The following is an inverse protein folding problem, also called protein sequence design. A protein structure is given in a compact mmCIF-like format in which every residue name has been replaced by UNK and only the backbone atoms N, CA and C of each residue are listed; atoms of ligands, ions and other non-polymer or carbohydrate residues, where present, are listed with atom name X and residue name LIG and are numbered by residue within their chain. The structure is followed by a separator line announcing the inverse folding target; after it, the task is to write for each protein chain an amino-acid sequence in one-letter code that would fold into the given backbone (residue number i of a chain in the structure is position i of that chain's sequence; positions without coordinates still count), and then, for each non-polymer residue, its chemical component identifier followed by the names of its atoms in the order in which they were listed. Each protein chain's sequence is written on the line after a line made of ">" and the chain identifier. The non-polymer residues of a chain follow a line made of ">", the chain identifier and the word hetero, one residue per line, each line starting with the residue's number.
data_IF_801836520772
#
_entry.id   IF_801836520772
#
_cell.length_a   1.000
_cell.length_b   1.000
_cell.length_c   1.000
_cell.angle_alpha   90.00
_cell.angle_beta   90.00
_cell.angle_gamma   90.00
#
_symmetry.space_group_name_H-M   'P 1'
#
loop_
_entity.id
_entity.type
_entity.pdbx_description
1 polymer ?
#
# COMPACT_ATOMS: atom_id res chain seq x y z
N UNK A 1 -8.94 -13.71 9.03
CA UNK A 1 -7.67 -12.80 8.56
C UNK A 1 -7.51 -11.62 8.35
N UNK A 2 -6.56 -11.04 9.10
CA UNK A 2 -6.93 -9.69 9.77
C UNK A 2 -5.98 -8.70 7.99
N UNK A 3 -6.59 -7.93 7.76
CA UNK A 3 -6.38 -7.18 6.60
C UNK A 3 -5.43 -5.99 6.88
N UNK A 4 -4.90 -6.16 6.08
CA UNK A 4 -3.18 -4.79 5.65
C UNK A 4 -3.56 -4.14 4.75
N UNK A 5 -4.21 -2.82 4.66
CA UNK A 5 -4.18 -1.99 3.12
C UNK A 5 -2.56 -1.11 3.59
N UNK A 6 -1.77 -1.24 2.24
CA UNK A 6 -0.52 -0.14 2.62
C UNK A 6 -0.50 0.87 1.66
N UNK A 7 -0.81 2.09 2.05
CA UNK A 7 -0.30 3.05 0.88
C UNK A 7 1.26 3.35 0.87
N UNK A 8 1.85 3.98 -0.18
CA UNK A 8 2.91 4.17 -0.79
C UNK A 8 4.07 2.68 -0.31
N UNK A 9 3.60 1.58 -0.80
CA UNK A 9 4.39 0.41 -0.41
C UNK A 9 5.57 0.35 -1.21
N UNK A 10 6.05 1.13 -2.18
CA UNK A 10 7.72 1.27 -3.13
C UNK A 10 8.01 2.18 -2.28
N UNK A 11 7.83 3.33 -1.36
CA UNK A 11 8.31 4.14 -0.51
C UNK A 11 9.58 3.31 -0.06
N UNK A 12 10.91 4.35 0.52
CA UNK A 12 11.53 3.82 1.57
C UNK A 12 11.07 3.06 2.86
N UNK A 13 10.09 3.49 3.77
CA UNK A 13 9.73 3.48 4.75
C UNK A 13 8.26 2.34 4.71
N UNK A 14 7.27 3.27 3.24
CA UNK A 14 6.41 1.63 2.99
C UNK A 14 6.94 0.16 2.80
N UNK A 15 7.82 0.19 2.15
CA UNK A 15 8.91 -0.73 1.54
C UNK A 15 9.68 -1.47 2.81
N UNK A 16 10.08 -1.04 4.02
CA UNK A 16 10.67 -1.63 4.64
C UNK A 16 9.30 -1.99 5.39
N UNK A 17 8.37 -1.75 6.11
CA UNK A 17 7.02 -1.64 6.41
C UNK A 17 6.60 -3.13 5.80
N UNK A 18 6.12 -3.15 4.60
CA UNK A 18 5.72 -4.45 3.71
C UNK A 18 6.88 -5.72 3.74
N UNK A 19 7.76 -5.54 4.05
CA UNK A 19 9.02 -6.72 3.91
C UNK A 19 8.92 -6.84 4.97
N UNK A 20 9.00 -6.52 6.29
CA UNK A 20 9.05 -6.69 7.63
C UNK A 20 7.86 -7.60 7.63
N UNK A 21 6.31 -6.99 7.40
CA UNK A 21 5.36 -7.92 7.77
C UNK A 21 4.90 -9.42 6.39
N UNK A 22 4.98 -9.35 5.69
CA UNK A 22 5.71 -10.15 4.79
C UNK A 22 6.52 -11.67 5.43
N UNK A 23 7.61 -10.94 6.05
CA UNK A 23 8.53 -11.80 6.65
C UNK A 23 7.81 -12.42 8.29
N UNK A 24 7.60 -11.31 9.11
CA UNK A 24 7.42 -11.89 10.42
C UNK A 24 6.08 -12.25 11.00
N UNK A 25 4.83 -11.49 9.88
CA UNK A 25 3.02 -11.97 9.94
C UNK A 25 2.41 -12.58 8.50
N UNK A 26 3.28 -13.69 8.04
CA UNK A 26 2.69 -14.68 7.12
C UNK A 26 0.60 -14.83 7.13
N UNK A 27 0.49 -14.53 7.78
CA UNK A 27 -0.89 -14.90 8.26
C UNK A 27 -1.98 -13.47 8.06
N UNK A 28 -1.19 -12.76 7.87
CA UNK A 28 -1.92 -10.89 7.34
C UNK A 28 -2.16 -11.20 6.01
N UNK A 29 -3.67 -11.05 5.21
CA UNK A 29 -3.55 -10.42 4.19
C UNK A 29 -3.14 -9.13 3.49
N UNK A 30 -2.63 -9.04 2.96
CA UNK A 30 -1.66 -7.67 2.30
C UNK A 30 -2.14 -7.15 1.30
N UNK A 31 -2.86 -6.19 1.15
CA UNK A 31 -2.54 -5.16 -0.14
C UNK A 31 -2.53 -3.95 -0.26
N UNK A 32 -1.35 -3.60 -1.06
CA UNK A 32 0.13 -3.02 -1.27
C UNK A 32 -0.76 -1.57 -2.19
N UNK A 33 -0.44 -0.63 -2.66
CA UNK A 33 -1.35 0.31 -3.67
C UNK A 33 0.35 0.91 -4.01
N UNK A 34 0.55 1.05 -5.58
CA UNK A 34 1.04 0.77 -5.96
C UNK A 34 0.80 1.80 -7.48
N UNK A 35 1.28 3.09 -7.61
CA UNK A 35 1.09 3.92 -8.73
C UNK A 35 1.05 3.60 -10.32
N UNK A 36 1.76 2.79 -10.31
CA UNK A 36 2.15 2.47 -12.12
C UNK A 36 1.88 0.49 -11.96
N UNK A 37 1.48 0.39 -12.92
CA UNK A 37 1.25 -0.64 -12.85
C UNK A 37 3.12 -2.07 -13.33
N UNK A 38 4.43 -0.94 -13.46
CA UNK A 38 5.26 -1.29 -13.16
C UNK A 38 5.88 -1.66 -11.88
N UNK A 39 5.85 -0.52 -10.96
CA UNK A 39 5.41 -0.85 -9.54
C UNK A 39 4.73 -2.11 -8.76
N UNK A 40 3.62 -2.32 -9.38
CA UNK A 40 3.16 -3.35 -8.68
C UNK A 40 3.47 -5.00 -9.28
N UNK A 41 4.38 -4.76 -10.36
CA UNK A 41 4.49 -6.33 -10.98
C UNK A 41 5.54 -6.31 -10.00
N UNK A 42 7.24 -5.33 -9.58
CA UNK A 42 8.41 -5.67 -8.67
C UNK A 42 7.26 -6.10 -7.07
N UNK A 43 6.38 -5.45 -6.70
CA UNK A 43 6.01 -5.89 -5.93
C UNK A 43 5.64 -7.37 -5.50
N UNK A 44 4.98 -7.25 -6.72
CA UNK A 44 4.00 -9.53 -6.73
C UNK A 44 5.28 -10.21 -7.28
N UNK A 45 6.76 -9.32 -7.80
CA UNK A 45 7.69 -10.65 -7.93
C UNK A 45 8.49 -10.90 -6.92
N UNK A 46 8.37 -10.04 -5.87
CA UNK A 46 9.20 -10.27 -4.72
C UNK A 46 8.39 -10.68 -3.64
N UNK A 47 6.97 -10.52 -3.74
CA UNK A 47 5.99 -10.68 -2.67
C UNK A 47 4.91 -11.69 -3.48
N UNK A 48 4.89 -12.38 -3.90
CA UNK A 48 3.96 -13.07 -4.55
C UNK A 48 2.34 -13.55 -3.49
N UNK A 49 2.47 -13.34 -2.31
CA UNK A 49 1.52 -13.65 -0.95
C UNK A 49 0.67 -12.11 -1.06
N UNK A 50 1.08 -11.32 -1.61
CA UNK A 50 0.88 -9.90 -1.44
C UNK A 50 0.17 -9.32 -3.25
N UNK A 51 -1.41 -8.79 -2.47
CA UNK A 51 -2.03 -7.93 -3.70
C UNK A 51 -1.71 -6.63 -4.26
N UNK A 52 -1.87 -6.16 -5.04
CA UNK A 52 -1.57 -5.22 -5.53
C UNK A 52 -2.67 -4.29 -5.89
N UNK A 53 -2.71 -2.71 -5.66
CA UNK A 53 -3.60 -2.27 -6.71
C UNK A 53 -3.28 -1.00 -7.24
N UNK A 54 -3.84 -0.60 -7.98
CA UNK A 54 -2.91 0.26 -9.37
C UNK A 54 -3.62 1.46 -8.88
N UNK A 55 -3.32 2.51 -8.03
CA UNK A 55 -4.00 3.73 -7.89
C UNK A 55 -2.49 5.26 -7.51
N UNK A 56 -3.19 5.97 -7.39
CA UNK A 56 -2.63 7.61 -7.11
C UNK A 56 -3.26 8.25 -5.64
N UNK A 57 -2.89 9.09 -5.23
CA UNK A 57 -3.12 9.66 -3.93
C UNK A 57 -4.31 10.48 -4.20
N UNK A 58 -4.94 10.49 -5.38
CA UNK A 58 -6.27 11.32 -6.05
C UNK A 58 -7.55 10.19 -6.21
N UNK A 59 -6.64 8.70 -6.42
CA UNK A 59 -7.71 7.85 -6.67
C UNK A 59 -8.89 7.74 -5.24
N UNK A 60 -9.55 9.00 -4.89
CA UNK A 60 -10.19 8.77 -3.77
C UNK A 60 -11.50 7.10 -3.71
N UNK A 61 -12.12 7.25 -4.45
CA UNK A 61 -12.62 5.92 -4.74
C UNK A 61 -12.06 4.59 -4.32
N UNK A 62 -10.78 4.01 -5.07
CA UNK A 62 -10.19 3.18 -4.75
C UNK A 62 -9.81 2.86 -3.58
N UNK A 63 -9.01 4.42 -2.57
CA UNK A 63 -8.50 4.51 -1.38
C UNK A 63 -9.81 3.95 -0.20
N UNK A 64 -11.48 5.03 -1.06
CA UNK A 64 -12.06 4.35 0.41
C UNK A 64 -12.28 2.58 0.15
N UNK A 65 -12.16 2.44 -1.25
CA UNK A 65 -13.19 1.02 -1.13
C UNK A 65 -12.15 -0.09 -0.58
N UNK A 66 -10.70 0.34 -0.68
CA UNK A 66 -9.68 -0.76 -0.50
C UNK A 66 -9.87 -0.12 1.56
N UNK A 67 -9.82 0.34 1.59
CA UNK A 67 -9.73 1.15 3.35
C UNK A 67 -11.53 0.53 3.95
N UNK A 68 -12.31 0.60 3.28
CA UNK A 68 -13.59 -0.21 4.25
C UNK A 68 -12.99 -1.46 4.02
N UNK A 69 -12.67 -2.13 3.67
CA UNK A 69 -12.25 -3.98 3.79
C UNK A 69 -11.36 -4.41 4.67
N UNK A 70 -10.02 -3.21 4.76
CA UNK A 70 -9.01 -3.75 5.91
C UNK A 70 -9.15 -3.34 7.52
N UNK A 71 -9.05 -4.48 7.88
CA UNK A 71 -8.56 -3.87 9.64
C UNK A 71 -7.95 -2.94 9.62
N UNK A 72 -6.69 -2.97 9.29
CA UNK A 72 -5.37 -2.16 9.55
C UNK A 72 -4.86 -1.14 8.00
N UNK A 73 -4.91 0.24 7.86
CA UNK A 73 -4.54 0.66 6.71
C UNK A 73 -3.23 1.64 7.55
N UNK A 74 -1.77 1.81 6.22
CA UNK A 74 -0.74 2.31 6.92
C UNK A 74 -0.74 3.06 5.89
N UNK A 75 -0.55 4.19 6.17
CA UNK A 75 -0.38 5.43 5.47
C UNK A 75 1.75 5.74 5.48
N UNK A 76 2.20 5.42 3.89
CA UNK A 76 3.46 5.67 4.00
C UNK A 76 3.70 6.17 2.72
N UNK A 77 2.67 6.78 2.08
CA UNK A 77 2.93 7.43 0.61
C UNK A 77 3.00 9.16 1.34
N UNK A 78 3.43 9.94 0.27
CA UNK A 78 3.77 10.95 0.51
C UNK A 78 3.19 12.48 1.29
N UNK A 79 3.21 12.81 2.48
CA UNK A 79 2.74 14.16 2.70
C UNK A 79 3.50 15.75 2.28
N UNK A 80 2.65 15.82 1.16
CA UNK A 80 3.13 16.96 0.92
C UNK A 80 2.19 18.34 1.49
N UNK A 81 3.09 18.58 3.08
CA UNK A 81 2.80 19.74 4.15
C UNK A 81 2.66 20.81 2.77
N UNK A 82 2.28 20.91 1.73
CA UNK A 82 2.40 22.41 1.10
C UNK A 82 1.57 22.74 -0.14
N UNK A 83 0.93 22.45 -0.26
CA UNK A 83 -0.90 22.66 -0.98
C UNK A 83 -1.38 23.37 -0.02
N UNK A 84 -0.74 24.72 0.50
CA UNK A 84 -1.60 26.06 0.80
C UNK A 84 -2.04 26.79 -0.11
N UNK A 85 -3.33 26.60 -0.42
CA UNK A 85 -4.48 27.14 -1.10
C UNK A 85 -4.01 28.45 -1.94
N UNK A 86 -3.84 28.08 -3.24
CA UNK A 86 -3.01 29.12 -3.93
C UNK A 86 -4.46 29.61 -5.25
#
# INVERSE_FOLDING_TARGET
>A
MTKVFILGATGYLGGTILNRLVATRPTLSITAMARIQDKANLITAAYPSVRTVIADLDSSDIIISESSIADIIITAADCNFGQSLG
#
